data_IF_832996316240
#
_entry.id   IF_832996316240
#
_cell.length_a   1.000
_cell.length_b   1.000
_cell.length_c   1.000
_cell.angle_alpha   90.00
_cell.angle_beta   90.00
_cell.angle_gamma   90.00
#
_symmetry.space_group_name_H-M   'P 1'
#
loop_
_entity.id
_entity.type
_entity.pdbx_description
1 polymer ?
#
# COMPACT_ATOMS: atom_id res chain seq x y z
N UNK A 1 0.53 -19.82 -6.42
CA UNK A 1 -0.07 -18.45 -5.79
C UNK A 1 0.36 -16.97 -5.81
N UNK A 2 1.72 -16.67 -5.98
CA UNK A 2 2.08 -15.11 -5.67
C UNK A 2 1.21 -14.18 -6.59
N UNK A 3 1.17 -14.97 -7.87
CA UNK A 3 0.93 -13.86 -9.02
C UNK A 3 -0.29 -13.30 -9.07
N UNK A 4 -1.57 -13.98 -8.27
CA UNK A 4 -2.80 -13.21 -8.23
C UNK A 4 -2.80 -11.62 -7.57
N UNK A 5 -1.73 -11.34 -7.39
CA UNK A 5 -1.78 -9.84 -6.07
C UNK A 5 -1.56 -8.57 -7.37
N UNK A 6 -0.95 -9.49 -8.20
CA UNK A 6 0.05 -8.31 -9.59
C UNK A 6 -1.08 -7.69 -10.48
N UNK A 7 -2.40 -8.92 -10.88
CA UNK A 7 -3.18 -8.44 -11.86
C UNK A 7 -4.16 -7.68 -12.25
N UNK A 8 -4.48 -6.54 -10.91
CA UNK A 8 -5.35 -5.76 -10.79
C UNK A 8 -4.48 -4.59 -11.09
N UNK A 9 -3.80 -3.96 -10.51
CA UNK A 9 -2.36 -3.09 -10.82
C UNK A 9 -2.13 -3.26 -11.97
N UNK A 10 -1.62 -4.77 -12.79
CA UNK A 10 -0.76 -4.61 -13.70
C UNK A 10 -2.01 -4.26 -14.76
N UNK A 11 -3.32 -4.90 -14.51
CA UNK A 11 -4.58 -4.55 -15.75
C UNK A 11 -4.95 -3.21 -15.98
N UNK A 12 -4.87 -2.46 -14.85
CA UNK A 12 -5.61 -1.16 -14.89
C UNK A 12 -4.01 0.23 -15.37
N UNK A 13 -2.86 -0.18 -15.65
CA UNK A 13 -2.22 0.56 -15.66
C UNK A 13 -1.48 -0.03 -17.17
N UNK A 14 -1.63 -1.42 -17.64
CA UNK A 14 -1.71 -1.69 -18.66
C UNK A 14 -2.84 -1.44 -19.59
N UNK A 15 -4.04 -1.80 -19.27
CA UNK A 15 -4.83 -0.89 -19.86
C UNK A 15 -5.42 0.71 -20.05
N UNK A 16 -4.09 1.52 -19.63
CA UNK A 16 -4.38 2.64 -19.61
C UNK A 16 -5.43 3.73 -18.78
N UNK A 17 -6.08 2.70 -18.01
CA UNK A 17 -6.77 3.45 -17.29
C UNK A 17 -6.44 4.57 -16.10
N UNK A 18 -4.60 4.28 -15.58
CA UNK A 18 -3.82 5.21 -14.84
C UNK A 18 -3.26 5.84 -15.63
N UNK A 19 -3.53 7.17 -15.97
CA UNK A 19 -2.66 8.25 -16.95
C UNK A 19 -1.70 8.58 -15.62
N UNK A 20 -0.53 7.61 -15.66
CA UNK A 20 0.66 8.02 -14.86
C UNK A 20 1.73 7.43 -15.61
N UNK A 21 3.39 7.67 -15.47
CA UNK A 21 4.46 7.20 -14.84
C UNK A 21 4.98 6.01 -14.30
N UNK A 22 5.06 5.26 -14.30
CA UNK A 22 5.70 4.37 -13.06
C UNK A 22 7.17 4.10 -13.27
N UNK A 23 8.35 5.11 -13.13
CA UNK A 23 9.73 5.22 -13.55
C UNK A 23 10.71 3.85 -12.55
N UNK A 24 10.17 3.75 -11.53
CA UNK A 24 10.85 2.98 -10.67
C UNK A 24 9.89 1.98 -9.85
N UNK A 25 10.56 0.90 -9.25
CA UNK A 25 9.96 -0.04 -8.48
C UNK A 25 11.29 -0.36 -6.94
N UNK A 26 11.35 0.33 -5.93
CA UNK A 26 11.79 0.00 -5.15
C UNK A 26 11.57 -1.43 -3.80
N UNK A 27 12.43 -2.26 -3.59
CA UNK A 27 11.80 -3.56 -2.97
C UNK A 27 13.00 -3.66 -2.02
N UNK A 28 12.82 -4.17 -0.95
CA UNK A 28 13.37 -4.70 0.11
C UNK A 28 13.89 -6.40 -0.42
N UNK A 29 13.43 -6.26 -0.71
CA UNK A 29 13.54 -8.48 -1.66
C UNK A 29 13.40 -8.33 -3.09
N UNK A 30 14.09 -9.44 -3.64
CA UNK A 30 14.40 -9.55 -5.18
C UNK A 30 12.95 -9.99 -5.29
N UNK A 31 12.07 -11.07 -4.75
CA UNK A 31 11.05 -11.67 -5.40
C UNK A 31 10.34 -11.33 -6.47
N UNK A 32 10.06 -9.83 -6.66
CA UNK A 32 9.14 -9.28 -7.53
C UNK A 32 9.69 -8.59 -9.00
N UNK A 33 11.17 -9.25 -9.10
CA UNK A 33 12.20 -8.17 -9.96
C UNK A 33 11.89 -8.80 -11.28
N UNK A 34 11.44 -10.10 -11.24
CA UNK A 34 11.18 -10.65 -12.89
C UNK A 34 9.60 -9.97 -13.12
N UNK A 35 8.57 -9.82 -12.63
CA UNK A 35 7.52 -8.98 -12.82
C UNK A 35 7.69 -7.78 -13.17
N UNK A 36 8.41 -6.64 -12.83
CA UNK A 36 9.31 -5.41 -12.78
C UNK A 36 9.70 -5.47 -14.60
N UNK A 37 10.69 -6.47 -14.30
CA UNK A 37 11.15 -6.87 -15.79
C UNK A 37 10.25 -6.94 -17.03
N UNK A 38 9.25 -7.52 -16.56
CA UNK A 38 8.30 -8.23 -17.80
C UNK A 38 7.46 -7.25 -18.16
N UNK A 39 7.31 -5.75 -17.06
CA UNK A 39 6.50 -4.46 -16.89
C UNK A 39 7.73 -3.44 -18.03
N UNK A 40 8.70 -3.46 -17.88
CA UNK A 40 10.21 -3.06 -18.33
C UNK A 40 10.29 -1.63 -17.40
N UNK A 41 10.00 -2.02 -16.10
CA UNK A 41 9.79 -0.78 -15.06
C UNK A 41 11.08 -1.09 -14.21
N UNK A 42 12.44 -0.25 -14.54
CA UNK A 42 13.52 0.00 -13.05
C UNK A 42 12.85 -0.84 -11.91
N UNK A 43 13.72 -1.87 -11.87
CA UNK A 43 13.95 -2.26 -10.18
C UNK A 43 15.00 -2.13 -9.85
N UNK A 44 14.82 -1.81 -8.14
CA UNK A 44 15.84 -1.16 -7.32
C UNK A 44 15.93 -2.16 -6.46
N UNK A 45 16.86 -3.11 -5.41
CA UNK A 45 17.18 -3.33 -4.70
C UNK A 45 17.37 -2.79 -3.33
N UNK A 46 17.03 -2.62 -2.35
CA UNK A 46 17.78 -2.06 -1.15
C UNK A 46 17.47 -3.20 -0.28
N UNK A 47 17.98 -4.01 0.18
CA UNK A 47 18.15 -4.74 1.42
C UNK A 47 18.18 -3.88 2.93
N UNK A 48 16.96 -3.71 3.40
CA UNK A 48 16.76 -3.31 4.98
C UNK A 48 17.43 -4.70 6.05
N UNK A 49 18.22 -3.89 6.46
CA UNK A 49 18.66 -4.47 8.33
C UNK A 49 18.47 -2.85 9.30
N UNK A 50 18.53 -3.69 10.68
CA UNK A 50 18.42 -2.57 11.69
C UNK A 50 19.60 -1.62 11.29
N UNK A 51 20.85 -2.12 11.22
CA UNK A 51 22.09 -1.22 10.93
C UNK A 51 21.81 -0.38 9.83
N UNK A 52 21.49 -0.66 8.92
CA UNK A 52 21.42 -0.50 7.19
C UNK A 52 20.34 1.02 7.03
N UNK A 53 19.21 0.44 7.47
CA UNK A 53 18.12 1.44 7.49
C UNK A 53 18.08 3.14 7.30
N UNK A 54 18.78 3.57 7.75
CA UNK A 54 18.88 4.97 7.63
C UNK A 54 19.83 5.08 6.30
N UNK A 55 20.59 4.66 6.02
CA UNK A 55 21.69 4.97 4.73
C UNK A 55 20.78 4.01 3.52
N UNK A 56 20.02 3.38 3.58
CA UNK A 56 19.12 2.88 2.99
C UNK A 56 17.56 3.96 2.36
N UNK A 57 17.53 4.16 3.28
CA UNK A 57 16.30 5.32 2.98
C UNK A 57 16.47 6.47 2.52
N UNK A 58 18.22 6.90 2.96
CA UNK A 58 18.81 8.49 1.96
C UNK A 58 19.13 7.78 0.48
N UNK A 59 19.33 6.71 0.17
CA UNK A 59 19.60 6.50 -1.09
C UNK A 59 17.91 6.05 -1.94
N UNK A 60 17.24 5.57 -0.95
CA UNK A 60 15.82 5.65 -1.76
C UNK A 60 15.19 7.38 -2.19
N UNK A 61 15.36 8.10 -1.12
CA UNK A 61 15.17 9.31 -1.37
C UNK A 61 16.02 10.14 -2.15
N UNK A 62 17.28 9.71 -2.37
CA UNK A 62 17.91 10.00 -3.85
C UNK A 62 18.03 9.56 -5.07
N UNK A 63 17.00 8.71 -5.04
CA UNK A 63 16.84 7.77 -6.24
C UNK A 63 15.35 8.65 -6.78
N UNK A 64 13.84 8.58 -5.49
CA UNK A 64 12.95 9.43 -5.81
C UNK A 64 13.27 10.63 -6.14
N UNK A 65 14.03 11.22 -5.98
CA UNK A 65 14.28 13.00 -6.31
C UNK A 65 15.18 13.11 -7.92
N UNK A 66 16.20 11.86 -7.86
CA UNK A 66 16.55 11.75 -9.46
C UNK A 66 15.61 11.73 -10.47
N UNK A 67 14.41 10.78 -9.78
CA UNK A 67 13.48 10.17 -10.61
C UNK A 67 12.04 11.12 -10.47
N UNK A 68 12.52 12.40 -9.96
CA UNK A 68 11.16 13.46 -9.78
C UNK A 68 10.02 12.84 -9.55
N UNK A 69 10.19 11.79 -9.06
CA UNK A 69 8.47 11.16 -8.10
C UNK A 69 7.76 11.96 -7.48
N UNK A 70 6.46 12.09 -7.97
CA UNK A 70 5.65 13.13 -7.58
C UNK A 70 4.51 12.22 -6.21
N UNK A 71 3.91 11.11 -6.27
CA UNK A 71 4.11 10.06 -5.10
C UNK A 71 4.21 8.78 -4.78
N UNK A 72 3.77 7.91 -3.77
CA UNK A 72 4.96 7.04 -3.21
C UNK A 72 3.37 6.23 -2.81
N UNK A 73 3.38 4.76 -3.31
CA UNK A 73 2.88 3.53 -2.77
C UNK A 73 3.73 2.65 -2.82
N UNK A 74 2.97 2.49 -0.99
CA UNK A 74 3.31 1.18 -0.36
C UNK A 74 2.40 0.41 -0.57
N UNK A 75 2.88 -0.90 -0.91
CA UNK A 75 2.18 -2.07 -0.87
C UNK A 75 3.09 -2.94 -0.61
N UNK A 76 2.39 -3.74 0.85
CA UNK A 76 3.46 -4.88 1.70
C UNK A 76 4.50 -4.11 2.02
N UNK A 77 4.56 -2.54 2.40
CA UNK A 77 5.88 -2.54 3.02
C UNK A 77 5.44 -2.40 4.37
N UNK A 78 6.58 -3.36 5.17
CA UNK A 78 6.43 -3.39 6.43
C UNK A 78 7.19 -2.40 7.47
N UNK A 79 8.27 -1.54 6.97
CA UNK A 79 9.04 -0.98 7.70
C UNK A 79 8.71 0.55 7.79
N UNK A 80 8.98 1.32 8.94
CA UNK A 80 8.22 2.03 9.48
C UNK A 80 9.27 3.53 8.58
N UNK A 81 8.58 4.17 7.71
CA UNK A 81 9.45 5.39 7.22
C UNK A 81 9.20 6.58 7.92
N UNK A 82 11.09 7.10 7.46
CA UNK A 82 11.57 8.80 8.60
C UNK A 82 10.16 9.50 8.33
N UNK A 83 10.35 10.37 9.18
CA UNK A 83 9.66 11.89 9.32
C UNK A 83 10.48 12.28 8.23
N UNK A 84 11.74 12.41 7.93
CA UNK A 84 12.13 13.06 6.87
C UNK A 84 11.42 12.97 5.27
N UNK A 85 11.36 11.31 5.27
CA UNK A 85 10.61 11.15 3.57
C UNK A 85 9.22 11.62 3.92
N UNK A 86 8.50 11.29 4.94
CA UNK A 86 7.14 11.89 5.36
C UNK A 86 7.05 13.22 4.92
N UNK A 87 8.35 14.55 5.13
CA UNK A 87 7.96 15.97 5.30
C UNK A 87 8.17 15.64 3.75
N UNK A 88 9.27 15.18 3.07
CA UNK A 88 9.42 15.30 1.78
C UNK A 88 8.10 15.23 0.41
N UNK A 89 7.10 14.29 1.48
CA UNK A 89 5.93 13.98 0.75
C UNK A 89 4.63 13.82 1.20
N UNK A 90 4.14 15.01 1.78
CA UNK A 90 3.18 15.36 2.48
C UNK A 90 2.14 14.90 1.85
N UNK A 91 1.02 13.95 2.34
CA UNK A 91 -0.29 13.48 1.63
C UNK A 91 0.18 13.17 0.12
N UNK A 92 1.49 12.28 0.22
CA UNK A 92 1.34 12.10 -1.43
C UNK A 92 2.55 10.76 -1.25
N UNK A 93 2.19 9.99 0.12
CA UNK A 93 2.41 8.89 0.66
C UNK A 93 1.48 7.49 0.63
N UNK A 94 1.06 6.56 0.06
CA UNK A 94 -0.37 6.12 0.16
C UNK A 94 0.11 4.56 0.81
N UNK A 95 -0.27 4.47 1.82
CA UNK A 95 -0.09 3.18 2.50
C UNK A 95 -1.88 2.14 2.03
N UNK A 96 -1.37 0.83 2.60
CA UNK A 96 -2.47 -0.20 2.38
C UNK A 96 -2.46 -1.16 3.60
N UNK A 97 -3.45 -0.74 4.77
CA UNK A 97 -3.27 -1.53 6.23
C UNK A 97 -4.28 -2.67 5.73
N UNK A 98 -4.21 -3.60 6.00
CA UNK A 98 -4.69 -5.12 5.76
C UNK A 98 -5.73 -5.39 7.39
N UNK A 99 -6.32 -4.26 7.46
CA UNK A 99 -7.59 -4.14 8.63
C UNK A 99 -8.76 -3.01 8.09
N UNK A 100 -9.62 -2.97 8.56
CA UNK A 100 -10.66 -2.28 8.68
C UNK A 100 -10.15 -0.79 9.94
N UNK A 101 -9.01 0.02 9.45
CA UNK A 101 -9.22 0.84 11.04
C UNK A 101 -10.21 1.44 11.69
N UNK A 102 -9.76 1.57 13.22
CA UNK A 102 -8.69 1.77 13.77
C UNK A 102 -8.98 -0.06 14.35
N UNK A 103 -9.66 -0.96 13.62
CA UNK A 103 -10.11 -1.94 14.61
C UNK A 103 -8.59 -3.28 13.92
N UNK A 104 -8.12 -4.07 15.08
CA UNK A 104 -6.98 -4.69 14.69
C UNK A 104 -5.62 -4.44 14.14
N UNK A 105 -5.52 -3.27 14.97
CA UNK A 105 -3.94 -3.00 14.69
C UNK A 105 -2.97 -3.86 15.49
N UNK A 106 -1.86 -4.40 14.17
CA UNK A 106 -0.63 -5.24 13.95
C UNK A 106 -0.61 -6.15 13.30
N UNK A 107 0.13 -6.84 13.50
CA UNK A 107 1.42 -7.38 12.78
C UNK A 107 0.92 -9.31 11.83
N UNK A 108 -0.42 -9.47 12.66
CA UNK A 108 -1.38 -10.87 12.26
C UNK A 108 -3.16 -10.69 12.11
N UNK A 109 -3.41 -9.12 11.74
CA UNK A 109 -5.17 -9.07 11.84
C UNK A 109 -5.92 -10.26 11.65
N UNK A 110 -5.58 -10.71 10.27
CA UNK A 110 -6.70 -12.18 9.61
C UNK A 110 -6.78 -13.14 11.29
N UNK A 111 -5.55 -13.36 11.80
CA UNK A 111 -5.77 -14.50 12.96
C UNK A 111 -6.06 -13.87 14.05
N UNK A 112 -6.37 -12.83 14.30
CA UNK A 112 -6.87 -12.03 15.66
C UNK A 112 -8.49 -12.10 15.36
N UNK A 113 -8.64 -11.32 14.09
CA UNK A 113 -10.07 -11.61 13.27
C UNK A 113 -10.80 -13.12 13.47
N UNK A 114 -9.96 -14.14 13.19
CA UNK A 114 -10.47 -15.56 13.33
C UNK A 114 -10.58 -15.80 14.38
N UNK A 115 -9.77 -15.58 15.04
CA UNK A 115 -9.94 -15.79 17.28
C UNK A 115 -11.24 -15.26 17.35
N UNK A 116 -11.25 -14.20 16.99
CA UNK A 116 -12.07 -13.14 17.83
C UNK A 116 -13.58 -13.65 17.24
N UNK A 117 -13.51 -14.48 16.39
CA UNK A 117 -15.13 -14.83 15.57
C UNK A 117 -15.56 -13.67 15.02
N UNK A 118 -14.93 -13.05 14.18
CA UNK A 118 -15.69 -11.35 13.41
C UNK A 118 -16.07 -12.42 12.12
N UNK A 119 -17.14 -11.64 11.82
CA UNK A 119 -18.29 -11.35 10.82
C UNK A 119 -17.69 -10.37 9.68
N UNK A 120 -16.53 -9.90 9.87
CA UNK A 120 -16.53 -9.10 8.32
C UNK A 120 -14.72 -9.04 8.38
N UNK A 121 -14.26 -8.72 7.70
CA UNK A 121 -12.47 -8.41 7.44
C UNK A 121 -12.36 -7.37 6.45
N UNK A 122 -11.71 -6.07 7.08
CA UNK A 122 -11.36 -4.92 6.33
C UNK A 122 -10.32 -4.72 5.79
N UNK A 123 -9.65 -3.85 4.72
CA UNK A 123 -8.43 -2.65 4.11
C UNK A 123 -8.62 -1.77 4.54
N UNK A 124 -7.82 -0.75 4.58
CA UNK A 124 -8.12 0.32 4.36
C UNK A 124 -6.59 0.78 4.27
N UNK A 125 -6.89 2.07 2.90
CA UNK A 125 -5.77 2.82 2.24
C UNK A 125 -5.59 4.15 3.20
N UNK A 126 -4.86 4.86 3.28
CA UNK A 126 -4.60 6.02 3.81
C UNK A 126 -3.08 6.71 3.54
N UNK A 127 -3.39 7.67 3.74
CA UNK A 127 -1.79 8.76 3.05
C UNK A 127 -0.90 8.27 5.19
N UNK A 128 0.36 8.50 4.70
CA UNK A 128 1.27 7.81 5.49
C UNK A 128 1.54 9.25 6.40
N UNK A 129 1.88 9.14 7.59
CA UNK A 129 2.26 10.30 8.64
C UNK A 129 2.92 9.50 9.44
N UNK A 130 3.18 10.73 10.56
CA UNK A 130 4.86 10.16 11.69
C UNK A 130 3.82 9.16 12.22
N UNK A 131 2.76 9.38 12.41
CA UNK A 131 2.04 8.32 13.82
C UNK A 131 1.75 7.00 12.80
N UNK A 132 1.73 5.94 13.29
CA UNK A 132 1.89 4.72 12.62
C UNK A 132 0.40 4.22 12.41
N UNK A 133 -0.03 3.57 11.24
CA UNK A 133 -1.29 3.71 10.63
C UNK A 133 -2.53 4.64 10.97
N UNK A 134 -2.54 5.86 11.50
CA UNK A 134 -3.21 7.01 12.16
C UNK A 134 -3.32 8.33 10.82
N UNK A 135 -2.79 8.26 9.81
CA UNK A 135 -2.89 9.03 9.06
C UNK A 135 -4.37 9.16 8.14
N UNK A 136 -4.31 9.98 7.38
CA UNK A 136 -6.02 10.76 6.73
C UNK A 136 -6.31 9.44 5.66
N UNK A 137 -7.49 8.78 5.79
CA UNK A 137 -8.28 7.58 5.15
C UNK A 137 -8.71 7.88 3.60
N UNK A 138 -8.27 6.88 2.68
CA UNK A 138 -8.56 7.51 1.51
C UNK A 138 -9.73 6.68 1.06
N UNK A 139 -9.13 5.52 1.52
CA UNK A 139 -10.64 4.37 0.79
C UNK A 139 -10.40 3.33 1.66
N UNK A 140 -11.29 2.76 2.30
CA UNK A 140 -11.95 1.38 3.38
C UNK A 140 -13.03 0.65 1.93
N UNK A 141 -12.77 -0.57 2.53
CA UNK A 141 -14.00 -1.56 2.16
C UNK A 141 -13.62 -2.73 3.11
N UNK A 142 -15.15 -3.50 3.14
CA UNK A 142 -15.40 -5.12 4.02
C UNK A 142 -15.19 -5.92 3.09
N UNK A 143 -15.33 -7.35 3.31
CA UNK A 143 -15.53 -8.30 2.67
C UNK A 143 -16.33 -9.29 3.84
N UNK A 144 -17.40 -10.04 3.94
CA UNK A 144 -18.23 -11.03 5.03
C UNK A 144 -17.69 -12.25 4.82
N UNK A 145 -17.35 -13.02 5.90
CA UNK A 145 -16.38 -14.13 6.18
C UNK A 145 -17.44 -14.67 6.82
N UNK A 146 -17.97 -16.23 7.03
CA UNK A 146 -18.26 -17.17 7.52
C UNK A 146 -17.69 -17.96 8.49
N UNK A 147 -18.53 -18.84 9.48
CA UNK A 147 -18.02 -20.16 10.25
C UNK A 147 -17.40 -21.14 9.56
N UNK A 148 -17.17 -21.10 8.28
CA UNK A 148 -17.18 -22.69 7.53
C UNK A 148 -15.36 -21.93 6.92
N UNK A 149 -14.96 -20.44 6.79
CA UNK A 149 -14.11 -20.09 6.05
C UNK A 149 -12.79 -20.53 7.04
N UNK A 150 -11.95 -20.66 6.63
CA UNK A 150 -10.11 -21.03 7.28
C UNK A 150 -9.46 -19.84 7.44
N UNK A 151 -8.61 -19.72 8.41
CA UNK A 151 -7.56 -18.57 8.21
C UNK A 151 -6.73 -18.11 7.17
N UNK A 152 -6.85 -19.27 6.19
CA UNK A 152 -6.28 -19.35 4.83
C UNK A 152 -7.15 -18.64 3.56
N UNK A 153 -8.38 -18.87 3.81
CA UNK A 153 -9.50 -17.86 3.17
C UNK A 153 -9.42 -16.82 4.02
N UNK A 154 -9.65 -16.27 4.87
CA UNK A 154 -9.51 -15.02 5.60
C UNK A 154 -8.59 -14.03 5.01
N UNK A 155 -7.41 -14.89 4.56
CA UNK A 155 -6.21 -14.14 4.26
C UNK A 155 -5.73 -13.78 2.96
N UNK A 156 -6.73 -14.89 2.26
CA UNK A 156 -7.01 -14.87 0.72
C UNK A 156 -8.25 -13.54 0.09
N UNK A 157 -8.96 -13.61 0.54
CA UNK A 157 -10.14 -12.64 0.78
C UNK A 157 -9.85 -11.50 0.77
N UNK A 158 -9.32 -11.10 2.20
CA UNK A 158 -7.85 -10.13 2.85
C UNK A 158 -7.30 -9.43 1.67
N UNK A 159 -6.23 -10.13 1.16
CA UNK A 159 -5.21 -9.73 0.11
C UNK A 159 -6.04 -9.46 -0.93
N UNK A 160 -7.40 -9.99 -1.61
CA UNK A 160 -8.05 -9.10 -2.73
C UNK A 160 -9.02 -7.91 -2.73
N UNK A 161 -9.23 -7.71 -1.20
CA UNK A 161 -9.54 -6.88 -0.69
C UNK A 161 -8.88 -5.73 -0.89
N UNK A 162 -7.46 -5.90 -0.33
CA UNK A 162 -6.19 -5.03 0.12
C UNK A 162 -6.45 -4.42 -1.76
N UNK A 163 -6.04 -5.01 -2.63
CA UNK A 163 -5.45 -4.89 -3.69
C UNK A 163 -6.89 -4.10 -4.31
N UNK A 164 -8.19 -4.12 -4.71
CA UNK A 164 -9.19 -3.35 -4.32
C UNK A 164 -9.34 -1.78 -4.03
N UNK A 165 -9.14 -1.89 -2.98
CA UNK A 165 -8.86 -0.36 -1.93
C UNK A 165 -7.75 0.04 -2.37
N UNK A 166 -6.60 -0.35 -2.50
CA UNK A 166 -5.21 0.12 -2.42
C UNK A 166 -5.33 0.72 -4.63
N UNK A 167 -5.95 -0.06 -5.32
CA UNK A 167 -6.40 0.46 -6.66
C UNK A 167 -7.08 1.68 -6.76
N UNK A 168 -8.03 1.87 -5.81
CA UNK A 168 -9.11 2.76 -5.69
C UNK A 168 -8.68 4.04 -5.11
N UNK A 169 -8.14 3.62 -4.33
CA UNK A 169 -7.34 5.11 -3.78
C UNK A 169 -6.21 5.71 -4.38
N UNK A 170 -5.16 5.20 -5.27
CA UNK A 170 -4.31 5.57 -6.13
C UNK A 170 -5.50 6.63 -7.12
N UNK A 171 -6.23 5.77 -7.69
CA UNK A 171 -7.05 6.15 -8.50
C UNK A 171 -7.56 7.65 -8.27
N UNK A 172 -8.66 8.13 -7.29
CA UNK A 172 -8.53 9.04 -6.50
C UNK A 172 -7.69 9.79 -6.58
N UNK A 173 -6.29 9.47 -6.08
CA UNK A 173 -5.41 10.64 -6.21
C UNK A 173 -5.04 10.93 -6.94
N UNK A 174 -5.03 10.22 -8.37
CA UNK A 174 -4.31 10.77 -9.82
C UNK A 174 -5.27 11.49 -9.94
N UNK A 175 -6.65 11.45 -9.68
CA UNK A 175 -7.45 11.87 -10.47
C UNK A 175 -7.57 13.30 -10.09
N UNK A 176 -6.91 13.92 -8.67
CA UNK A 176 -6.93 15.13 -7.81
C UNK A 176 -8.28 14.73 -7.39
N UNK A 177 -9.27 14.27 -6.53
CA UNK A 177 -10.24 13.92 -6.17
C UNK A 177 -10.30 14.22 -4.77
N UNK A 178 -9.05 14.15 -4.07
CA UNK A 178 -8.77 13.59 -2.37
C UNK A 178 -8.50 15.26 -2.13
N UNK A 179 -9.03 16.11 -1.07
CA UNK A 179 -9.23 16.89 -0.36
C UNK A 179 -8.31 16.82 1.27
N UNK A 180 -7.65 16.65 1.76
CA UNK A 180 -7.17 16.01 2.92
C UNK A 180 -6.96 17.28 3.78
N UNK A 181 -8.25 17.09 5.13
CA UNK A 181 -8.42 18.17 5.62
C UNK A 181 -7.69 18.08 7.33
N UNK A 182 -6.92 18.29 8.07
CA UNK A 182 -6.92 17.89 9.02
C UNK A 182 -6.68 16.35 8.93
N UNK A 183 -6.89 15.26 10.09
CA UNK A 183 -6.68 13.50 9.74
C UNK A 183 -7.91 13.41 9.49
N UNK A 184 -8.43 13.73 7.98
CA UNK A 184 -9.66 13.43 7.24
C UNK A 184 -9.76 13.83 5.80
N UNK A 185 -9.94 12.80 5.18
CA UNK A 185 -10.41 13.22 3.14
C UNK A 185 -11.40 13.92 3.27
N UNK A 186 -11.96 14.33 2.13
CA UNK A 186 -12.96 14.49 1.52
C UNK A 186 -12.57 14.37 -0.19
N UNK A 187 -13.35 13.57 0.18
CA UNK A 187 -13.75 13.03 -2.11
C UNK A 187 -14.53 13.46 -2.96
N UNK A 188 -14.09 13.77 -3.40
CA UNK A 188 -15.03 14.56 -4.95
C UNK A 188 -15.40 13.42 -5.92
N UNK A 189 -16.71 13.89 -6.20
CA UNK A 189 -17.33 12.39 -7.33
C UNK A 189 -16.91 13.06 -8.12
#
# INVERSE_FOLDING_TARGET
RRQRQMCIRDSRYTAGEWNVEIPLIISNHPDLQHVAERFGIPFYLFPITKETKEEQERKEMELLAKHKITFIVLARYMQVISEQMINAYPNKIINIHHSFLPAFVGAKPYHAAFQRGVKIIGATSHYVTTELDAGPIIEQDVVRITHKDSIEDLVNKGKDLEKIVLSRAVQKHIERKILAYKNKTVIFS
#
